data_IF_063456300338
#
_entry.id   IF_063456300338
#
_cell.length_a   1.000
_cell.length_b   1.000
_cell.length_c   1.000
_cell.angle_alpha   90.00
_cell.angle_beta   90.00
_cell.angle_gamma   90.00
#
_symmetry.space_group_name_H-M   'P 1'
#
loop_
_entity.id
_entity.type
_entity.pdbx_description
1 polymer ?
#
# COMPACT_ATOMS: atom_id res chain seq x y z
N UNK A 1 32.84 15.42 28.26
CA UNK A 1 33.51 15.37 26.67
C UNK A 1 34.83 16.34 26.69
N UNK A 2 35.95 15.62 26.73
CA UNK A 2 36.76 16.34 26.98
C UNK A 2 37.85 17.18 25.46
N UNK A 3 37.88 18.17 24.97
CA UNK A 3 38.65 18.87 23.56
C UNK A 3 40.00 18.69 23.94
N UNK A 4 40.42 16.95 22.75
CA UNK A 4 41.67 16.97 22.99
C UNK A 4 43.20 18.01 22.49
N UNK A 5 42.80 19.08 21.75
CA UNK A 5 43.30 20.38 21.64
C UNK A 5 44.05 20.94 22.90
N UNK A 6 42.50 21.88 23.64
CA UNK A 6 42.58 23.20 24.56
C UNK A 6 42.18 22.09 25.66
N UNK A 7 41.90 20.84 26.12
CA UNK A 7 41.94 20.15 27.38
C UNK A 7 40.70 20.95 27.52
N UNK A 8 39.53 21.24 27.74
CA UNK A 8 38.52 21.78 28.04
C UNK A 8 37.06 21.18 28.03
N UNK A 9 36.92 20.97 29.04
CA UNK A 9 35.55 20.01 29.50
C UNK A 9 34.32 20.26 28.83
N UNK A 10 33.34 20.06 28.28
CA UNK A 10 32.00 20.30 28.14
C UNK A 10 31.47 18.99 27.89
N UNK A 11 29.89 19.48 27.85
CA UNK A 11 28.82 18.58 28.02
C UNK A 11 28.79 18.39 26.49
N UNK A 12 28.32 17.22 26.03
CA UNK A 12 28.22 16.69 24.53
C UNK A 12 26.96 16.69 24.05
N UNK A 13 25.88 17.09 24.89
CA UNK A 13 24.95 17.18 24.43
C UNK A 13 24.17 18.58 24.28
N UNK A 14 24.67 19.34 25.42
CA UNK A 14 24.26 20.82 25.49
C UNK A 14 25.40 21.95 24.53
N UNK A 15 26.66 21.36 24.50
CA UNK A 15 27.54 21.88 24.48
C UNK A 15 28.02 23.04 24.90
N UNK A 16 27.84 23.05 26.41
CA UNK A 16 28.31 24.47 27.45
C UNK A 16 28.88 23.56 28.21
N UNK A 17 29.81 24.28 29.06
CA UNK A 17 31.35 23.83 30.32
C UNK A 17 30.55 23.04 31.26
N UNK A 18 31.53 21.91 31.15
CA UNK A 18 31.05 20.65 32.31
C UNK A 18 30.81 21.24 33.33
N UNK A 19 31.48 22.28 33.74
CA UNK A 19 31.39 22.82 35.36
C UNK A 19 29.88 23.67 35.72
N UNK A 20 29.32 23.46 34.47
CA UNK A 20 27.84 24.22 34.96
C UNK A 20 26.54 23.06 35.14
N UNK A 21 27.22 22.17 34.97
CA UNK A 21 26.70 20.49 35.62
C UNK A 21 26.77 20.10 36.46
N UNK A 22 25.71 19.69 37.29
CA UNK A 22 25.56 19.18 38.86
C UNK A 22 23.89 18.94 39.44
N UNK A 23 23.84 18.65 40.61
CA UNK A 23 22.67 18.20 41.04
C UNK A 23 21.52 19.01 40.75
N UNK A 24 21.06 20.39 40.20
CA UNK A 24 20.80 20.90 40.06
C UNK A 24 20.23 21.22 38.00
N UNK A 25 21.07 20.83 37.50
CA UNK A 25 21.14 20.03 35.68
C UNK A 25 20.58 18.69 35.59
N UNK A 26 19.89 17.99 36.40
CA UNK A 26 19.43 16.72 36.70
C UNK A 26 20.97 15.93 37.16
N UNK A 27 21.99 15.92 37.39
CA UNK A 27 23.21 15.26 38.00
C UNK A 27 24.14 15.60 36.77
N UNK A 28 25.05 15.41 37.41
CA UNK A 28 26.64 14.99 36.73
C UNK A 28 26.37 14.20 35.17
N UNK A 29 25.76 13.08 35.02
CA UNK A 29 24.98 12.64 33.70
C UNK A 29 24.29 13.19 32.86
N UNK A 30 23.18 13.50 33.70
CA UNK A 30 21.81 13.63 32.54
C UNK A 30 21.97 15.40 33.06
N UNK A 31 21.39 16.01 31.95
CA UNK A 31 21.63 17.07 30.92
C UNK A 31 20.08 17.88 30.73
N UNK A 32 19.22 17.97 32.02
CA UNK A 32 18.09 18.95 31.84
C UNK A 32 18.07 20.11 31.20
N UNK A 33 19.41 20.75 30.81
CA UNK A 33 19.33 22.55 30.55
C UNK A 33 19.34 21.80 28.85
N UNK A 34 19.76 20.80 28.00
CA UNK A 34 19.74 20.33 26.93
C UNK A 34 18.33 19.94 26.52
N UNK A 35 18.02 19.51 27.41
CA UNK A 35 16.30 19.35 27.60
C UNK A 35 14.92 20.29 27.34
N UNK A 36 15.49 21.12 28.27
CA UNK A 36 14.81 22.90 27.76
C UNK A 36 14.87 23.62 27.05
N UNK A 37 16.11 23.48 26.41
CA UNK A 37 16.54 24.01 25.09
C UNK A 37 16.16 23.47 24.16
N UNK A 38 16.50 22.16 23.98
CA UNK A 38 15.29 21.02 23.22
C UNK A 38 13.84 21.29 22.91
N UNK A 39 13.37 21.79 23.96
CA UNK A 39 11.68 22.33 24.36
C UNK A 39 11.30 23.88 23.64
N UNK A 40 12.64 24.85 23.79
CA UNK A 40 12.39 25.91 23.67
C UNK A 40 12.83 26.26 22.02
N UNK A 41 13.14 25.75 21.36
CA UNK A 41 14.34 25.81 20.43
C UNK A 41 13.44 25.58 19.31
N UNK A 42 12.82 26.37 18.58
CA UNK A 42 11.62 26.07 17.76
C UNK A 42 12.18 25.62 16.11
N UNK A 43 13.51 25.54 16.41
CA UNK A 43 14.44 25.29 14.77
C UNK A 43 14.53 23.67 15.59
N UNK A 44 14.94 23.09 16.30
CA UNK A 44 15.04 21.89 16.92
C UNK A 44 13.71 21.07 16.48
N UNK A 45 12.87 21.75 17.54
CA UNK A 45 11.22 21.13 16.99
C UNK A 45 10.56 21.15 15.58
N UNK A 46 10.57 22.06 14.85
CA UNK A 46 10.91 21.69 13.63
C UNK A 46 11.30 20.39 12.75
N UNK A 47 12.72 20.74 12.92
CA UNK A 47 13.42 19.50 12.27
C UNK A 47 12.73 17.78 12.74
N UNK A 48 12.47 18.02 14.35
CA UNK A 48 11.84 16.91 14.56
C UNK A 48 10.63 16.49 13.64
N UNK A 49 9.61 17.82 13.70
CA UNK A 49 8.23 17.61 13.02
C UNK A 49 8.76 17.48 11.39
N UNK A 50 10.42 17.39 10.83
CA UNK A 50 9.91 17.26 8.94
C UNK A 50 10.14 15.99 9.41
N UNK A 51 11.22 15.06 10.39
CA UNK A 51 11.79 14.08 10.25
C UNK A 51 10.53 13.28 10.53
N UNK A 52 9.33 13.28 11.17
CA UNK A 52 8.43 12.62 11.93
C UNK A 52 7.37 12.66 10.48
N UNK A 53 6.95 13.90 10.00
CA UNK A 53 6.46 13.59 8.30
C UNK A 53 7.12 13.27 7.12
N UNK A 54 8.49 13.08 7.34
CA UNK A 54 9.20 12.08 6.14
C UNK A 54 9.18 10.76 6.66
N UNK A 55 8.80 10.29 7.87
CA UNK A 55 9.12 8.86 8.13
C UNK A 55 7.28 8.12 7.95
N UNK A 56 6.52 9.34 8.34
CA UNK A 56 4.93 8.92 7.79
C UNK A 56 5.21 8.88 6.30
N UNK A 57 5.39 9.55 5.81
CA UNK A 57 5.27 9.25 3.96
C UNK A 57 5.86 8.20 3.89
N UNK A 58 6.85 8.09 4.14
CA UNK A 58 7.39 6.58 3.99
C UNK A 58 6.73 5.60 4.20
N UNK A 59 6.06 5.67 5.62
CA UNK A 59 5.43 4.12 6.03
C UNK A 59 4.13 4.04 5.07
N UNK A 60 3.07 5.25 4.96
CA UNK A 60 2.36 5.16 3.47
C UNK A 60 2.77 4.43 2.48
N UNK A 61 3.68 5.45 1.48
CA UNK A 61 4.34 4.54 0.43
C UNK A 61 4.34 2.92 0.52
N UNK A 62 5.64 2.50 1.87
CA UNK A 62 5.48 1.35 1.87
C UNK A 62 4.10 0.34 2.22
N UNK A 63 3.06 0.98 2.97
CA UNK A 63 1.87 -0.17 2.86
C UNK A 63 0.90 -0.07 1.60
N UNK A 64 0.90 0.79 0.56
CA UNK A 64 0.37 1.17 -0.98
C UNK A 64 1.17 0.01 -1.71
N UNK A 65 2.64 0.45 -1.80
CA UNK A 65 3.40 -0.29 -2.26
C UNK A 65 3.68 -1.81 -2.27
N UNK A 66 3.48 -2.45 -0.96
CA UNK A 66 2.96 -3.80 -0.64
C UNK A 66 2.06 -4.33 -1.20
N UNK A 67 0.84 -3.44 -1.52
CA UNK A 67 -0.05 -4.42 -1.58
C UNK A 67 -0.02 -4.54 -3.12
N UNK A 68 0.17 -3.35 -3.59
CA UNK A 68 0.25 -3.19 -5.11
C UNK A 68 1.27 -4.40 -5.41
N UNK A 69 2.17 -4.60 -5.21
CA UNK A 69 3.44 -5.82 -5.40
C UNK A 69 2.51 -7.37 -5.01
N UNK A 70 2.24 -7.64 -4.16
CA UNK A 70 1.35 -8.88 -3.86
C UNK A 70 0.35 -9.23 -4.51
N UNK A 71 -0.75 -7.87 -4.84
CA UNK A 71 -1.64 -8.46 -6.01
C UNK A 71 -1.16 -8.36 -7.46
N UNK A 72 0.26 -7.80 -8.17
CA UNK A 72 0.54 -8.45 -9.14
C UNK A 72 1.58 -9.70 -8.97
N UNK A 73 1.64 -10.00 -7.70
CA UNK A 73 2.57 -11.72 -7.56
C UNK A 73 1.65 -12.56 -7.63
N UNK A 74 0.54 -11.94 -6.73
CA UNK A 74 -0.94 -12.92 -6.64
C UNK A 74 -1.24 -13.15 -7.90
N UNK A 75 -1.26 -12.23 -8.48
CA UNK A 75 -2.13 -12.51 -10.34
C UNK A 75 -1.32 -13.45 -10.96
N UNK A 76 0.18 -13.54 -10.85
CA UNK A 76 0.97 -13.87 -11.57
C UNK A 76 0.96 -15.30 -11.24
N UNK A 77 1.23 -15.70 -9.95
CA UNK A 77 1.05 -17.17 -9.35
C UNK A 77 -0.29 -18.09 -9.91
N UNK A 78 -1.10 -17.15 -9.78
CA UNK A 78 -2.98 -17.44 -10.32
C UNK A 78 -2.98 -17.63 -11.88
N UNK A 79 -1.98 -16.91 -12.45
CA UNK A 79 -1.86 -17.72 -13.99
C UNK A 79 -1.06 -18.42 -14.15
N UNK A 80 -0.23 -18.78 -13.58
CA UNK A 80 0.67 -19.97 -13.39
C UNK A 80 -0.37 -21.51 -13.01
N UNK A 81 -1.46 -21.22 -12.10
CA UNK A 81 -2.09 -22.35 -11.63
C UNK A 81 -3.47 -22.23 -12.46
N UNK A 82 -3.79 -21.85 -13.28
CA UNK A 82 -5.02 -22.09 -14.84
C UNK A 82 -4.37 -23.54 -15.34
N UNK A 83 -3.41 -23.80 -15.54
CA UNK A 83 -3.03 -25.02 -16.04
C UNK A 83 -3.47 -26.43 -15.08
N UNK A 84 -3.49 -25.76 -14.04
CA UNK A 84 -3.68 -27.10 -12.86
C UNK A 84 -5.27 -27.17 -12.88
N UNK A 85 -5.82 -25.45 -12.77
CA UNK A 85 -7.52 -25.88 -12.82
C UNK A 85 -7.83 -26.73 -14.08
N UNK A 86 -7.53 -26.89 -15.18
CA UNK A 86 -7.22 -27.27 -16.54
C UNK A 86 -7.49 -28.69 -16.38
N UNK A 87 -6.16 -28.98 -15.81
CA UNK A 87 -6.10 -30.75 -15.65
C UNK A 87 -6.85 -31.25 -14.80
N UNK A 88 -7.64 -30.51 -13.58
CA UNK A 88 -8.72 -30.78 -12.85
C UNK A 88 -9.79 -30.70 -13.26
N UNK A 89 -10.35 -30.04 -14.15
CA UNK A 89 -11.49 -29.82 -15.15
C UNK A 89 -11.56 -30.99 -16.30
N UNK A 90 -10.20 -31.58 -16.60
CA UNK A 90 -9.87 -32.57 -17.53
C UNK A 90 -9.94 -33.79 -16.86
N UNK A 91 -9.94 -34.18 -16.15
CA UNK A 91 -9.77 -35.42 -14.53
C UNK A 91 -11.41 -35.57 -14.34
N UNK A 92 -11.48 -34.95 -14.09
CA UNK A 92 -13.78 -34.96 -13.92
C UNK A 92 -14.34 -35.07 -14.65
N UNK A 93 -13.84 -34.83 -15.97
CA UNK A 93 -14.46 -35.04 -17.50
C UNK A 93 -14.05 -36.48 -17.94
N UNK A 94 -12.46 -37.25 -17.61
CA UNK A 94 -12.37 -38.55 -18.21
C UNK A 94 -13.07 -39.37 -17.00
N UNK A 95 -12.72 -39.36 -15.77
CA UNK A 95 -13.46 -40.25 -14.80
C UNK A 95 -14.65 -40.53 -14.37
N UNK A 96 -15.39 -39.18 -14.28
CA UNK A 96 -16.37 -39.06 -13.60
C UNK A 96 -17.91 -38.60 -15.43
N UNK A 97 -17.01 -38.69 -16.76
CA UNK A 97 -18.26 -37.96 -17.91
C UNK A 97 -19.14 -37.16 -17.60
N UNK A 98 -18.36 -36.06 -16.62
CA UNK A 98 -18.84 -34.83 -16.68
C UNK A 98 -19.03 -34.20 -18.18
N UNK A 99 -20.15 -33.60 -18.10
CA UNK A 99 -19.70 -32.46 -19.77
C UNK A 99 -18.78 -31.15 -19.79
N UNK A 100 -17.80 -31.01 -20.66
CA UNK A 100 -17.11 -30.32 -20.98
C UNK A 100 -17.75 -28.36 -20.59
N UNK A 101 -18.91 -28.36 -21.20
CA UNK A 101 -19.86 -27.15 -20.79
C UNK A 101 -20.04 -26.91 -19.16
N UNK A 102 -20.30 -28.25 -18.57
CA UNK A 102 -20.13 -27.93 -17.30
C UNK A 102 -19.40 -27.77 -16.35
N UNK A 103 -18.24 -27.75 -16.58
CA UNK A 103 -16.62 -27.81 -16.17
C UNK A 103 -15.86 -26.26 -16.41
N UNK A 104 -16.26 -25.89 -17.59
CA UNK A 104 -16.03 -24.05 -17.74
C UNK A 104 -16.09 -23.25 -16.80
N UNK A 105 -16.76 -23.27 -16.01
CA UNK A 105 -16.82 -22.26 -14.95
C UNK A 105 -15.73 -22.69 -14.37
N UNK A 106 -14.87 -23.29 -14.14
CA UNK A 106 -13.42 -23.33 -13.08
C UNK A 106 -12.48 -22.36 -14.14
N UNK A 107 -12.48 -22.12 -15.31
CA UNK A 107 -11.88 -21.49 -16.26
C UNK A 107 -12.06 -19.73 -16.14
N UNK A 108 -13.64 -19.72 -16.04
CA UNK A 108 -14.24 -18.29 -16.13
C UNK A 108 -13.58 -18.05 -14.71
N UNK A 109 -14.13 -19.11 -13.76
CA UNK A 109 -13.57 -18.16 -11.85
C UNK A 109 -12.12 -17.66 -12.17
N UNK A 110 -10.85 -18.67 -12.68
CA UNK A 110 -9.92 -18.19 -12.39
C UNK A 110 -9.94 -16.80 -13.29
N UNK A 111 -9.94 -16.60 -14.12
CA UNK A 111 -9.88 -15.75 -15.48
C UNK A 111 -10.87 -14.68 -14.59
N UNK A 112 -11.90 -14.20 -13.93
CA UNK A 112 -12.32 -13.25 -13.40
C UNK A 112 -11.41 -13.06 -11.84
N UNK A 113 -10.89 -14.04 -11.23
CA UNK A 113 -9.80 -13.70 -10.23
C UNK A 113 -8.85 -13.09 -10.63
N UNK A 114 -8.10 -13.23 -11.43
CA UNK A 114 -7.02 -12.44 -12.01
C UNK A 114 -7.14 -11.34 -12.75
N UNK A 115 -8.36 -10.94 -13.48
CA UNK A 115 -8.98 -9.54 -14.11
C UNK A 115 -9.11 -8.76 -12.77
N UNK A 116 -9.99 -9.31 -10.60
CA UNK A 116 -10.42 -8.91 -9.92
C UNK A 116 -8.59 -8.41 -9.10
N UNK A 117 -7.68 -9.47 -9.24
CA UNK A 117 -6.31 -8.74 -8.51
C UNK A 117 -5.49 -8.18 -9.49
N UNK A 118 -5.87 -7.66 -10.82
CA UNK A 118 -5.32 -6.68 -11.89
C UNK A 118 -5.74 -5.34 -11.52
N UNK A 119 -7.30 -5.07 -10.72
CA UNK A 119 -7.96 -3.74 -10.61
C UNK A 119 -7.39 -3.55 -9.42
N UNK A 120 -7.61 -4.56 -8.01
CA UNK A 120 -7.46 -4.23 -6.83
C UNK A 120 -5.50 -3.68 -7.19
N UNK A 121 -4.76 -4.45 -8.14
CA UNK A 121 -3.48 -3.71 -7.72
C UNK A 121 -3.69 -2.38 -7.66
N UNK A 122 -4.15 -2.09 -9.26
CA UNK A 122 -4.12 -0.35 -9.48
C UNK A 122 -4.93 0.49 -8.24
N UNK A 123 -6.18 -0.23 -7.85
CA UNK A 123 -6.94 0.70 -6.48
C UNK A 123 -5.89 1.01 -5.56
N UNK A 124 -4.72 0.36 -5.43
CA UNK A 124 -4.14 0.75 -4.33
C UNK A 124 -3.12 1.96 -4.79
N UNK A 125 -2.37 1.66 -6.24
CA UNK A 125 -1.86 2.74 -6.81
C UNK A 125 -2.84 4.26 -6.87
N UNK A 126 -4.33 3.85 -7.09
CA UNK A 126 -4.86 5.01 -7.47
C UNK A 126 -5.16 5.67 -6.00
N UNK A 127 -5.47 4.71 -4.49
CA UNK A 127 -5.45 5.25 -3.21
C UNK A 127 -4.72 5.84 -2.70
N UNK A 128 -3.31 5.91 -3.59
CA UNK A 128 -2.11 6.80 -2.62
C UNK A 128 -2.10 7.68 -3.19
N UNK A 129 -2.44 7.98 -4.65
CA UNK A 129 -2.57 9.64 -4.54
C UNK A 129 -3.51 10.26 -4.55
N UNK A 130 -5.11 9.47 -4.49
CA UNK A 130 -5.72 10.83 -4.15
C UNK A 130 -6.75 10.92 -2.73
N UNK A 131 -5.94 9.76 -1.51
CA UNK A 131 -6.16 9.99 -0.20
C UNK A 131 -5.60 11.28 0.46
N UNK A 132 -4.68 12.53 -0.32
CA UNK A 132 -4.39 13.53 0.60
C UNK A 132 -5.28 14.77 0.01
N UNK A 133 -5.75 14.14 -1.40
CA UNK A 133 -6.74 15.54 -2.27
C UNK A 133 -8.05 15.53 -2.07
N UNK A 134 -9.05 13.98 -1.84
CA UNK A 134 -9.84 13.86 -1.57
C UNK A 134 -10.67 13.76 -0.61
N UNK A 135 -12.10 14.28 -0.34
CA UNK A 135 -13.03 14.28 1.18
C UNK A 135 -12.18 12.88 2.36
N UNK A 136 -12.22 12.99 3.28
CA UNK A 136 -12.11 11.70 3.90
C UNK A 136 -13.02 10.90 3.92
N UNK A 137 -14.69 10.98 4.10
CA UNK A 137 -15.52 9.94 3.84
C UNK A 137 -15.78 9.90 2.32
N UNK A 138 -15.21 10.05 1.32
CA UNK A 138 -15.07 9.53 0.15
C UNK A 138 -13.67 8.48 0.28
N UNK A 139 -12.89 8.64 0.41
CA UNK A 139 -11.39 8.06 1.03
C UNK A 139 -12.32 6.25 1.52
N UNK A 140 -12.60 6.92 2.91
CA UNK A 140 -13.57 5.90 3.38
C UNK A 140 -14.07 4.71 2.55
N UNK A 141 -15.38 5.09 1.84
CA UNK A 141 -15.97 4.63 1.07
C UNK A 141 -15.40 3.67 -0.21
N UNK A 142 -14.40 4.48 -1.01
CA UNK A 142 -13.53 3.56 -1.57
C UNK A 142 -12.71 2.41 -1.12
N UNK A 143 -11.81 2.65 0.77
CA UNK A 143 -11.47 1.61 1.32
C UNK A 143 -12.04 0.34 1.20
N UNK A 144 -13.62 1.16 1.67
CA UNK A 144 -14.51 0.13 2.26
C UNK A 144 -14.98 -1.11 1.16
N UNK A 145 -15.43 -0.36 -0.25
CA UNK A 145 -15.40 -1.15 -1.12
C UNK A 145 -14.17 -2.04 -2.09
N UNK A 146 -13.07 -1.58 -1.38
CA UNK A 146 -11.63 -2.15 -1.92
C UNK A 146 -11.50 -3.32 -1.15
N UNK A 147 -11.99 -3.04 0.11
CA UNK A 147 -11.44 -4.39 1.20
C UNK A 147 -12.94 -5.39 0.86
N UNK A 148 -14.33 -5.06 0.41
CA UNK A 148 -15.19 -6.19 0.22
C UNK A 148 -14.94 -6.78 -1.16
N UNK A 149 -14.21 -6.18 -2.14
CA UNK A 149 -13.70 -6.62 -3.40
C UNK A 149 -12.58 -8.13 -3.12
N UNK A 150 -11.32 -7.37 -1.85
CA UNK A 150 -10.19 -8.45 -1.58
C UNK A 150 -10.82 -9.46 -1.34
N UNK A 151 -11.61 -9.22 0.20
CA UNK A 151 -12.58 -11.03 0.70
C UNK A 151 -13.12 -11.29 -0.50
N UNK A 152 -13.85 -11.07 -0.84
CA UNK A 152 -14.20 -11.65 -2.54
C UNK A 152 -13.47 -12.35 -3.42
N UNK A 153 -12.48 -11.64 -3.52
CA UNK A 153 -11.69 -12.62 -4.67
C UNK A 153 -10.76 -13.52 -3.62
N UNK A 154 -10.48 -13.64 -2.28
CA UNK A 154 -9.95 -14.38 -1.86
C UNK A 154 -10.74 -15.84 -1.67
N UNK A 155 -12.26 -15.09 -1.12
CA UNK A 155 -12.94 -16.54 -0.79
C UNK A 155 -13.11 -17.00 -1.82
N UNK A 156 -13.38 -16.51 -3.11
CA UNK A 156 -13.65 -17.24 -4.46
C UNK A 156 -12.28 -18.00 -4.66
N UNK A 157 -10.78 -17.46 -4.68
CA UNK A 157 -9.90 -18.04 -5.31
C UNK A 157 -9.50 -19.33 -4.21
N UNK A 158 -9.74 -19.20 -3.31
CA UNK A 158 -9.52 -20.64 -1.86
C UNK A 158 -10.74 -21.30 -2.34
N UNK A 159 -11.94 -21.01 -2.79
CA UNK A 159 -13.14 -21.99 -3.31
C UNK A 159 -12.68 -22.60 -4.58
N UNK A 160 -12.11 -22.18 -5.42
CA UNK A 160 -11.27 -22.54 -6.56
C UNK A 160 -10.59 -23.64 -6.17
N UNK A 161 -9.13 -23.33 -5.23
CA UNK A 161 -8.50 -24.29 -4.56
C UNK A 161 -9.05 -25.51 -4.43
N UNK A 162 -9.91 -25.49 -4.21
CA UNK A 162 -10.58 -26.92 -3.16
C UNK A 162 -10.44 -28.14 -3.64
N UNK A 163 -9.76 -29.18 -3.07
CA UNK A 163 -9.69 -30.43 -3.22
C UNK A 163 -10.84 -30.92 -4.30
N UNK A 164 -10.07 -31.89 -5.57
CA UNK A 164 -11.53 -32.64 -6.48
C UNK A 164 -11.33 -33.88 -5.78
N UNK A 165 -10.42 -34.40 -5.16
CA UNK A 165 -10.43 -36.17 -5.02
C UNK A 165 -11.84 -36.40 -4.41
N UNK A 166 -12.75 -35.86 -3.88
CA UNK A 166 -14.02 -36.50 -3.35
C UNK A 166 -14.92 -36.28 -4.39
N UNK A 167 -14.84 -35.73 -5.65
CA UNK A 167 -15.82 -35.80 -6.62
C UNK A 167 -15.67 -36.92 -7.80
N UNK A 168 -13.91 -37.27 -7.91
CA UNK A 168 -13.56 -38.50 -8.18
C UNK A 168 -13.63 -39.88 -8.20
N UNK A 169 -14.61 -39.80 -7.48
CA UNK A 169 -14.69 -41.42 -6.67
C UNK A 169 -15.70 -42.40 -7.85
N UNK A 170 -15.13 -43.17 -8.54
CA UNK A 170 -16.05 -43.85 -9.50
C UNK A 170 -17.08 -44.69 -8.47
N UNK A 171 -17.14 -45.37 -7.61
CA UNK A 171 -17.82 -46.27 -6.98
C UNK A 171 -19.23 -45.59 -6.34
N UNK A 172 -19.06 -44.34 -6.09
CA UNK A 172 -20.31 -43.38 -5.78
C UNK A 172 -20.94 -42.83 -7.07
N UNK A 173 -22.30 -43.18 -7.31
CA UNK A 173 -23.24 -42.49 -8.32
C UNK A 173 -23.63 -41.33 -8.30
N UNK A 174 -24.07 -40.42 -7.05
CA UNK A 174 -24.19 -39.17 -6.34
C UNK A 174 -23.37 -38.10 -6.78
N UNK A 175 -23.89 -37.09 -7.76
CA UNK A 175 -23.22 -36.30 -8.25
C UNK A 175 -23.27 -35.02 -7.44
N UNK A 176 -24.42 -34.97 -6.78
CA UNK A 176 -25.26 -33.65 -5.88
C UNK A 176 -24.25 -33.01 -5.29
N UNK A 177 -22.90 -33.59 -4.32
CA UNK A 177 -22.03 -32.99 -4.00
C UNK A 177 -21.22 -31.67 -4.62
N UNK A 178 -20.82 -32.33 -5.90
CA UNK A 178 -19.86 -31.68 -7.34
C UNK A 178 -21.34 -30.16 -7.47
N UNK A 179 -22.26 -31.16 -8.23
CA UNK A 179 -23.02 -29.31 -8.16
C UNK A 179 -23.47 -28.39 -7.05
N UNK A 180 -23.50 -28.61 -6.28
CA UNK A 180 -23.52 -27.87 -4.68
C UNK A 180 -22.02 -27.03 -5.02
N UNK A 181 -21.20 -28.24 -4.98
CA UNK A 181 -19.22 -26.88 -5.02
C UNK A 181 -19.43 -26.24 -6.64
N UNK A 182 -19.92 -26.64 -7.19
CA UNK A 182 -20.08 -25.57 -8.81
C UNK A 182 -20.88 -24.31 -8.48
N UNK A 183 -22.17 -24.83 -7.85
CA UNK A 183 -23.24 -23.82 -7.79
C UNK A 183 -22.72 -22.54 -6.82
N UNK A 184 -22.02 -23.08 -5.85
CA UNK A 184 -21.40 -22.35 -4.94
C UNK A 184 -19.98 -21.37 -5.63
N UNK A 185 -19.44 -22.08 -6.60
CA UNK A 185 -17.99 -20.89 -7.02
C UNK A 185 -18.38 -20.28 -8.14
N UNK A 186 -19.85 -20.73 -9.03
CA UNK A 186 -20.38 -19.47 -9.52
C UNK A 186 -21.03 -18.73 -8.82
N UNK A 187 -22.04 -18.71 -8.09
CA UNK A 187 -22.28 -17.58 -7.24
C UNK A 187 -21.31 -16.79 -7.05
N UNK A 188 -20.05 -16.82 -6.23
CA UNK A 188 -18.93 -16.54 -5.62
C UNK A 188 -18.23 -15.54 -6.55
N UNK A 189 -18.21 -16.34 -8.06
CA UNK A 189 -17.89 -15.42 -9.08
C UNK A 189 -18.58 -14.77 -9.54
N UNK A 190 -19.81 -14.51 -9.59
CA UNK A 190 -20.68 -13.41 -9.91
C UNK A 190 -20.79 -12.25 -8.54
N UNK A 191 -20.78 -12.92 -8.13
CA UNK A 191 -20.52 -11.94 -7.23
C UNK A 191 -18.93 -11.13 -6.99
N UNK A 192 -18.23 -11.99 -7.24
CA UNK A 192 -16.98 -11.01 -7.51
C UNK A 192 -16.64 -10.16 -8.54
N UNK A 193 -17.45 -10.36 -9.83
CA UNK A 193 -17.41 -9.75 -10.87
C UNK A 193 -18.61 -8.64 -10.46
N UNK A 194 -19.60 -8.25 -10.10
CA UNK A 194 -20.21 -7.27 -9.74
C UNK A 194 -19.30 -6.09 -8.72
N UNK A 195 -18.96 -7.11 -7.91
CA UNK A 195 -18.01 -6.09 -6.66
C UNK A 195 -16.60 -5.47 -7.60
N UNK A 196 -16.15 -5.78 -8.59
CA UNK A 196 -15.28 -5.58 -9.36
C UNK A 196 -15.36 -4.46 -10.38
N UNK A 197 -16.93 -4.58 -11.05
CA UNK A 197 -17.33 -3.68 -11.70
C UNK A 197 -17.86 -2.56 -11.30
N UNK A 198 -18.00 -2.62 -9.64
CA UNK A 198 -18.76 -1.55 -8.46
C UNK A 198 -16.95 -0.91 -8.46
N UNK A 199 -16.11 -1.52 -8.00
CA UNK A 199 -14.77 -1.37 -7.66
C UNK A 199 -13.72 -0.25 -9.28
N UNK A 200 -14.24 -0.72 -10.62
CA UNK A 200 -14.07 -0.09 -11.50
C UNK A 200 -14.75 1.43 -11.66
N UNK A 201 -16.12 1.27 -11.36
CA UNK A 201 -17.05 2.91 -11.47
C UNK A 201 -16.80 3.95 -10.28
N UNK A 202 -16.33 3.38 -9.13
CA UNK A 202 -15.92 3.95 -8.02
C UNK A 202 -14.74 4.35 -8.08
N UNK A 203 -13.07 3.61 -8.92
CA UNK A 203 -12.05 4.72 -8.97
C UNK A 203 -11.71 5.22 -10.07
N UNK A 204 -13.01 5.06 -11.36
CA UNK A 204 -13.53 6.09 -11.90
C UNK A 204 -13.87 8.16 -11.66
N UNK A 205 -14.76 7.28 -10.43
CA UNK A 205 -15.49 8.23 -9.71
C UNK A 205 -14.21 9.49 -8.94
N UNK A 206 -13.63 8.66 -8.14
CA UNK A 206 -12.83 9.63 -7.52
C UNK A 206 -11.56 9.68 -7.83
N UNK A 207 -10.99 9.41 -9.33
CA UNK A 207 -10.01 10.14 -10.06
C UNK A 207 -10.79 11.13 -10.62
N UNK A 208 -12.02 11.19 -11.03
CA UNK A 208 -12.87 12.34 -11.47
C UNK A 208 -12.06 13.61 -10.60
N UNK A 209 -13.19 13.18 -9.14
CA UNK A 209 -13.12 14.02 -8.21
C UNK A 209 -11.47 15.00 -7.73
N UNK A 210 -10.30 13.82 -7.86
CA UNK A 210 -9.22 14.30 -7.84
C UNK A 210 -8.67 15.25 -8.48
N UNK A 211 -9.19 15.36 -10.22
CA UNK A 211 -9.07 16.32 -10.90
C UNK A 211 -9.78 17.47 -10.40
N UNK A 212 -11.15 17.44 -9.98
CA UNK A 212 -12.15 18.19 -9.72
C UNK A 212 -11.61 19.46 -8.94
N UNK A 213 -10.95 18.86 -7.58
CA UNK A 213 -10.10 19.56 -6.46
C UNK A 213 -8.84 20.42 -6.84
N UNK A 214 -8.40 19.29 -7.71
CA UNK A 214 -7.00 20.13 -8.50
C UNK A 214 -7.09 21.04 -8.96
N UNK A 215 -8.58 21.41 -9.94
CA UNK A 215 -8.57 22.27 -10.92
C UNK A 215 -9.55 23.65 -10.32
N UNK A 216 -10.01 23.25 -8.71
CA UNK A 216 -10.20 24.24 -8.14
C UNK A 216 -9.39 24.93 -7.22
N UNK A 217 -8.07 24.22 -7.02
CA UNK A 217 -6.75 24.61 -6.43
C UNK A 217 -5.99 25.58 -7.23
N UNK A 218 -6.06 25.23 -8.50
CA UNK A 218 -5.45 25.50 -9.68
C UNK A 218 -5.89 27.16 -10.03
N UNK A 219 -7.14 27.36 -9.93
CA UNK A 219 -7.95 28.40 -9.84
C UNK A 219 -7.96 29.49 -8.85
N UNK A 220 -7.52 28.81 -7.54
CA UNK A 220 -7.29 29.76 -6.18
C UNK A 220 -5.80 30.12 -6.09
N UNK A 221 -4.86 29.73 -6.67
CA UNK A 221 -3.45 29.92 -7.12
C UNK A 221 -3.13 30.50 -8.70
N UNK A 222 -3.81 31.79 -8.54
CA UNK A 222 -3.27 32.86 -9.81
C UNK A 222 -1.82 32.55 -9.96
N UNK A 223 -1.25 32.37 -10.74
CA UNK A 223 0.56 31.61 -10.80
C UNK A 223 1.09 32.75 -10.56
N UNK A 224 2.37 32.39 -9.66
CA UNK A 224 3.58 33.35 -9.54
C UNK A 224 4.17 32.86 -10.91
N UNK A 225 4.36 34.10 -11.74
CA UNK A 225 5.63 33.92 -12.41
C UNK A 225 6.91 33.45 -12.50
N UNK A 226 7.10 32.22 -12.78
CA UNK A 226 8.38 31.68 -12.20
C UNK A 226 9.68 32.37 -12.83
N UNK A 227 9.90 33.46 -11.91
CA UNK A 227 10.90 34.02 -12.24
C UNK A 227 12.41 32.85 -12.77
N UNK A 228 12.95 33.20 -13.54
CA UNK A 228 14.30 31.93 -13.69
C UNK A 228 15.31 31.93 -13.07
N UNK A 229 15.47 30.95 -12.08
CA UNK A 229 16.50 30.38 -11.39
C UNK A 229 17.74 30.83 -11.81
N UNK A 230 18.34 31.86 -11.40
CA UNK A 230 19.54 32.59 -11.25
C UNK A 230 20.65 31.43 -10.72
N UNK A 231 21.80 30.94 -11.61
CA UNK A 231 23.37 30.24 -11.20
C UNK A 231 23.64 30.81 -9.86
N UNK A 232 23.95 30.03 -8.87
CA UNK A 232 24.74 30.17 -8.00
C UNK A 232 26.18 31.20 -7.95
N UNK A 233 25.99 32.55 -7.79
CA UNK A 233 26.76 33.24 -7.73
C UNK A 233 28.33 32.34 -7.49
N UNK A 234 29.65 31.72 -8.25
CA UNK A 234 30.51 31.46 -7.72
C UNK A 234 31.37 31.94 -6.65
N UNK A 235 31.57 31.87 -5.25
CA UNK A 235 32.05 32.05 -4.13
C UNK A 235 33.30 32.01 -4.98
N UNK A 236 34.67 33.16 -4.70
CA UNK A 236 35.90 33.18 -4.58
C UNK A 236 36.56 32.93 -3.41
N UNK A 237 37.25 31.56 -4.02
CA UNK A 237 38.17 31.48 -3.09
C UNK A 237 39.55 32.56 -3.33
N UNK A 238 39.66 33.33 -2.50
CA UNK A 238 40.76 33.86 -2.25
C UNK A 238 42.12 33.32 -1.61
N UNK A 239 42.62 32.67 -2.32
CA UNK A 239 44.25 32.10 -1.90
C UNK A 239 44.73 32.45 -0.75
N UNK A 240 45.25 31.40 0.14
CA UNK A 240 45.85 32.30 1.42
C UNK A 240 47.57 32.55 0.83
N UNK A 241 48.02 33.78 0.82
CA UNK A 241 49.45 33.87 0.72
C UNK A 241 50.18 33.13 1.94
N UNK A 242 51.37 32.74 1.25
CA UNK A 242 52.07 31.76 2.74
C UNK A 242 52.83 32.89 3.90
#
# INVERSE_FOLDING_TARGET
>A
MTCSKCKHDFCWLCLMDWQKHGSSTGGYYACNIFDTKKKEDKNFQSEQQIIEKSKNKLIRYQFYYERYSNHQKSKEICRKQIGRFKEGSQKLFKVKNYPASELAFFEESAAEIIACRQVLKWTYATGYFVEEVVQPHQIELFKFQQQELEQACESTHKLLESDLSPYLDTDSPDRSNFYKFRGNLINQKDVLKQRRQHMLENTEGIMTLCEEVEAKAGVQNGAPEKKPLQPPKKAAIKPKKK
#
